data_IF_836099349696
#
_entry.id   IF_836099349696
#
_cell.length_a   1.000
_cell.length_b   1.000
_cell.length_c   1.000
_cell.angle_alpha   90.00
_cell.angle_beta   90.00
_cell.angle_gamma   90.00
#
_symmetry.space_group_name_H-M   'P 1'
#
loop_
_entity.id
_entity.type
_entity.pdbx_description
1 polymer ?
#
# COMPACT_ATOMS: atom_id res chain seq x y z
N UNK A 1 -27.35 -14.65 -3.08
CA UNK A 1 -26.79 -15.46 -2.48
C UNK A 1 -27.42 -15.92 -1.06
N UNK A 2 -28.09 -16.99 -0.46
CA UNK A 2 -29.13 -16.50 0.64
C UNK A 2 -28.07 -16.67 2.36
N UNK A 3 -28.44 -16.06 2.95
CA UNK A 3 -27.84 -15.46 4.33
C UNK A 3 -26.71 -16.31 4.82
N UNK A 4 -27.29 -17.57 4.89
CA UNK A 4 -27.33 -19.05 5.63
C UNK A 4 -25.74 -19.43 4.78
N UNK A 5 -25.87 -19.28 3.43
CA UNK A 5 -24.96 -19.93 2.46
C UNK A 5 -23.63 -18.74 2.46
N UNK A 6 -24.02 -17.28 2.81
CA UNK A 6 -23.11 -16.34 2.81
C UNK A 6 -22.44 -16.31 4.52
N UNK A 7 -23.48 -16.91 5.46
CA UNK A 7 -23.06 -17.08 6.80
C UNK A 7 -21.80 -18.16 7.10
N UNK A 8 -22.08 -19.17 6.37
CA UNK A 8 -21.41 -20.64 6.23
C UNK A 8 -19.88 -19.83 5.37
N UNK A 9 -20.17 -20.01 4.48
CA UNK A 9 -18.79 -19.80 3.54
C UNK A 9 -17.90 -18.87 4.21
N UNK A 10 -18.29 -17.61 5.21
CA UNK A 10 -17.60 -17.21 5.80
C UNK A 10 -16.29 -17.50 6.95
N UNK A 11 -16.70 -19.48 6.91
CA UNK A 11 -16.63 -19.61 8.34
C UNK A 11 -15.81 -21.22 8.13
N UNK A 12 -14.56 -21.65 8.84
CA UNK A 12 -14.09 -22.65 8.47
C UNK A 12 -15.11 -23.91 8.60
N UNK A 13 -14.94 -24.83 7.96
CA UNK A 13 -15.96 -25.89 7.73
C UNK A 13 -16.66 -26.34 9.19
N UNK A 14 -17.66 -26.94 9.57
CA UNK A 14 -17.90 -28.12 10.84
C UNK A 14 -17.25 -29.18 11.07
N UNK A 15 -16.65 -29.71 11.61
CA UNK A 15 -16.32 -30.97 11.77
C UNK A 15 -17.62 -32.28 12.14
N UNK A 16 -18.82 -31.55 11.83
CA UNK A 16 -19.94 -32.06 12.41
C UNK A 16 -21.09 -31.23 12.39
N UNK A 17 -21.93 -31.10 13.53
CA UNK A 17 -23.21 -30.68 13.19
C UNK A 17 -23.04 -29.78 14.43
N UNK A 18 -23.12 -28.08 13.97
CA UNK A 18 -22.68 -27.27 15.10
C UNK A 18 -24.17 -26.43 15.29
N UNK A 19 -25.09 -26.54 17.00
CA UNK A 19 -26.07 -25.88 16.90
C UNK A 19 -25.75 -25.13 17.97
N UNK A 20 -24.70 -25.22 18.60
CA UNK A 20 -24.52 -24.52 20.20
C UNK A 20 -23.85 -22.93 19.73
N UNK A 21 -24.41 -21.97 18.78
CA UNK A 21 -23.98 -20.84 18.64
C UNK A 21 -24.12 -19.96 19.62
N UNK A 22 -24.91 -20.42 20.88
CA UNK A 22 -25.11 -19.40 21.83
C UNK A 22 -24.09 -19.50 22.65
N UNK A 23 -23.34 -20.68 23.53
CA UNK A 23 -21.96 -20.93 24.28
C UNK A 23 -20.63 -20.43 23.48
N UNK A 24 -20.56 -20.43 22.30
CA UNK A 24 -19.03 -19.84 21.52
C UNK A 24 -19.74 -19.79 19.79
N UNK A 25 -20.37 -18.74 19.47
CA UNK A 25 -20.13 -18.47 17.95
C UNK A 25 -18.79 -18.76 17.33
N UNK A 26 -18.82 -19.35 15.96
CA UNK A 26 -18.29 -19.98 15.41
C UNK A 26 -17.23 -18.63 14.26
N UNK A 27 -16.20 -18.11 14.70
CA UNK A 27 -15.57 -17.10 14.32
C UNK A 27 -15.48 -16.90 12.54
N UNK A 28 -15.31 -16.19 12.12
CA UNK A 28 -15.64 -16.24 10.25
C UNK A 28 -13.80 -16.22 10.31
N UNK A 29 -13.16 -16.67 9.28
CA UNK A 29 -11.87 -17.07 8.93
C UNK A 29 -10.81 -15.67 8.91
N UNK A 30 -11.96 -14.50 8.45
CA UNK A 30 -11.25 -13.08 8.47
C UNK A 30 -11.05 -13.07 10.06
N UNK A 31 -11.90 -13.33 10.60
CA UNK A 31 -11.75 -12.58 12.28
C UNK A 31 -10.47 -13.87 12.93
N UNK A 32 -10.07 -14.90 12.69
CA UNK A 32 -9.15 -15.58 13.18
C UNK A 32 -7.99 -15.11 12.22
N UNK A 33 -8.11 -14.91 11.27
CA UNK A 33 -6.16 -14.38 10.72
C UNK A 33 -5.59 -12.92 11.29
N UNK A 34 -7.10 -12.22 11.36
CA UNK A 34 -6.95 -10.62 11.77
C UNK A 34 -6.40 -10.74 13.71
N UNK A 35 -7.18 -11.83 14.42
CA UNK A 35 -6.39 -11.90 15.80
C UNK A 35 -5.17 -13.05 15.84
N UNK A 36 -5.31 -14.30 14.74
CA UNK A 36 -3.95 -14.54 15.08
C UNK A 36 -3.10 -13.37 14.60
N UNK A 37 -2.77 -12.54 13.28
CA UNK A 37 -1.38 -11.43 13.33
C UNK A 37 -1.38 -10.78 14.23
N UNK A 38 -2.58 -10.50 15.04
CA UNK A 38 -2.28 -9.32 16.23
C UNK A 38 -1.26 -10.13 17.28
N UNK A 39 -2.18 -11.30 17.76
CA UNK A 39 -1.50 -12.30 18.97
C UNK A 39 0.07 -12.27 17.99
N UNK A 40 0.40 -12.68 16.78
CA UNK A 40 1.94 -12.51 16.53
C UNK A 40 2.49 -11.12 16.53
N UNK A 41 2.03 -9.84 16.81
CA UNK A 41 2.09 -8.73 16.86
C UNK A 41 2.76 -8.75 18.36
N UNK A 42 1.91 -9.01 19.32
CA UNK A 42 1.44 -8.88 20.77
C UNK A 42 3.20 -9.68 21.24
N UNK A 43 3.29 -10.79 20.63
CA UNK A 43 4.49 -11.40 20.71
C UNK A 43 5.91 -11.11 20.57
N UNK A 44 5.82 -10.27 19.47
CA UNK A 44 7.07 -9.60 19.00
C UNK A 44 7.48 -8.26 19.67
N UNK A 45 6.52 -7.46 20.25
CA UNK A 45 6.31 -6.23 20.52
C UNK A 45 5.84 -6.07 21.64
N UNK A 46 5.14 -6.68 22.23
CA UNK A 46 4.24 -6.77 24.15
C UNK A 46 3.08 -6.17 23.79
N UNK A 47 2.43 -6.40 24.77
CA UNK A 47 1.04 -6.46 24.17
C UNK A 47 -0.11 -4.94 24.08
N UNK A 48 0.56 -4.41 25.30
CA UNK A 48 0.18 -3.33 25.35
C UNK A 48 0.97 -1.97 24.00
N UNK A 49 1.78 -2.28 23.64
CA UNK A 49 2.60 -1.59 22.69
C UNK A 49 1.93 -2.31 21.11
N UNK A 50 1.24 -3.13 20.90
CA UNK A 50 0.60 -3.74 19.57
C UNK A 50 -0.97 -2.99 19.67
N UNK A 51 -1.43 -3.16 20.98
CA UNK A 51 -2.63 -2.50 20.79
C UNK A 51 -2.46 -0.69 20.75
N UNK A 52 -1.97 0.19 21.32
CA UNK A 52 -1.23 1.26 20.86
C UNK A 52 -1.11 1.29 19.43
N UNK A 53 0.00 0.70 18.90
CA UNK A 53 0.12 0.65 17.57
C UNK A 53 -1.37 0.71 16.45
N UNK A 54 -1.95 -0.12 16.96
CA UNK A 54 -3.38 -0.56 16.24
C UNK A 54 -4.49 0.65 16.42
N UNK A 55 -4.60 1.14 17.17
CA UNK A 55 -5.90 2.06 17.76
C UNK A 55 -5.70 2.98 16.51
N UNK A 56 -5.13 3.67 15.97
CA UNK A 56 -5.18 4.85 14.98
C UNK A 56 -5.87 4.53 13.71
N UNK A 57 -5.29 3.59 13.34
CA UNK A 57 -5.77 2.53 12.21
C UNK A 57 -7.10 2.14 12.22
N UNK A 58 -7.80 1.27 13.89
CA UNK A 58 -8.63 0.74 13.83
C UNK A 58 -9.81 2.34 13.45
N UNK A 59 -9.44 3.31 14.16
CA UNK A 59 -10.48 5.01 14.08
C UNK A 59 -10.62 5.15 12.96
N UNK A 60 -9.51 5.20 11.85
CA UNK A 60 -9.82 5.56 10.68
C UNK A 60 -10.71 4.24 9.91
N UNK A 61 -10.61 2.71 10.07
CA UNK A 61 -11.70 2.11 9.31
C UNK A 61 -12.95 2.48 10.48
N UNK A 62 -13.37 2.64 11.43
CA UNK A 62 -14.36 3.19 12.26
C UNK A 62 -15.35 4.02 11.48
N UNK A 63 -14.16 5.08 11.29
CA UNK A 63 -14.49 7.14 10.44
C UNK A 63 -15.39 6.10 9.63
N UNK A 64 -14.49 5.21 8.53
CA UNK A 64 -15.03 5.31 7.36
C UNK A 64 -16.12 4.32 7.37
N UNK A 65 -16.23 3.42 8.08
CA UNK A 65 -17.70 2.04 8.10
C UNK A 65 -18.73 3.47 8.40
N UNK A 66 -18.58 4.15 9.67
CA UNK A 66 -19.94 5.23 10.01
C UNK A 66 -20.01 6.06 9.02
N UNK A 67 -19.00 6.31 8.08
CA UNK A 67 -19.15 7.55 6.79
C UNK A 67 -20.41 7.07 5.77
N UNK A 68 -19.56 5.36 5.63
CA UNK A 68 -20.44 4.81 4.23
C UNK A 68 -21.67 4.46 5.34
N UNK A 69 -21.93 4.06 6.07
CA UNK A 69 -23.13 3.78 6.69
C UNK A 69 -24.39 4.83 6.66
N UNK A 70 -23.84 6.01 7.04
CA UNK A 70 -24.85 7.26 7.06
C UNK A 70 -24.92 7.82 4.96
N UNK A 71 -23.82 8.16 4.53
CA UNK A 71 -24.12 8.85 3.37
C UNK A 71 -23.25 8.03 2.05
N UNK A 72 -23.44 6.86 1.74
CA UNK A 72 -22.48 6.18 1.04
C UNK A 72 -22.01 6.46 -0.39
N UNK A 73 -20.80 6.61 -0.98
CA UNK A 73 -20.38 7.49 -1.77
C UNK A 73 -20.45 6.12 -2.99
N UNK A 74 -20.75 6.78 -4.24
CA UNK A 74 -21.06 5.79 -5.77
C UNK A 74 -19.48 4.68 -5.64
N UNK A 75 -18.42 5.34 -4.58
CA UNK A 75 -17.36 4.62 -5.28
C UNK A 75 -16.77 5.41 -4.15
N UNK A 76 -15.33 4.53 -3.77
CA UNK A 76 -14.19 4.83 -2.86
C UNK A 76 -12.75 4.79 -3.59
N UNK A 77 -12.57 5.83 -3.70
CA UNK A 77 -10.92 5.27 -4.29
C UNK A 77 -9.43 5.52 -2.88
N UNK A 78 -8.94 4.55 -2.68
CA UNK A 78 -8.36 4.39 -1.81
C UNK A 78 -6.61 3.95 -2.33
N UNK A 79 -6.23 5.11 -0.99
CA UNK A 79 -4.29 5.28 -1.81
C UNK A 79 -3.56 4.10 -0.38
N UNK A 80 -3.19 2.89 -0.75
CA UNK A 80 -2.84 1.81 -0.09
C UNK A 80 -1.46 2.01 0.99
N UNK A 81 -0.38 2.83 -0.18
CA UNK A 81 0.54 3.44 0.03
C UNK A 81 0.76 5.00 -0.41
N UNK A 82 1.17 6.04 0.16
CA UNK A 82 0.83 7.49 -0.40
C UNK A 82 2.75 7.13 -0.57
N UNK A 83 2.82 8.66 -1.32
CA UNK A 83 4.16 8.58 -2.03
C UNK A 83 4.81 9.51 -1.30
N UNK A 84 4.25 10.54 -0.67
CA UNK A 84 4.84 11.54 0.31
C UNK A 84 5.23 10.94 2.27
N UNK A 85 4.68 9.50 2.30
CA UNK A 85 5.27 9.51 3.46
C UNK A 85 4.67 7.83 3.47
N UNK A 86 5.41 6.97 4.08
CA UNK A 86 5.54 5.35 4.40
C UNK A 86 4.56 5.20 5.19
N UNK A 87 3.24 5.62 5.43
CA UNK A 87 2.25 4.92 6.51
C UNK A 87 1.47 4.12 5.73
N UNK A 88 1.52 2.89 5.77
CA UNK A 88 1.01 1.80 4.81
C UNK A 88 -0.69 1.73 6.05
N UNK A 89 -1.64 2.01 4.52
CA UNK A 89 -3.23 2.56 5.12
C UNK A 89 -3.82 0.93 5.70
N UNK A 90 -4.67 0.38 6.18
CA UNK A 90 -5.06 -0.61 6.38
C UNK A 90 -6.43 -1.48 5.44
N UNK A 91 -5.60 -2.29 4.06
CA UNK A 91 -6.53 -2.01 2.72
C UNK A 91 -7.34 -3.47 2.77
N UNK A 92 -6.73 -4.02 3.46
CA UNK A 92 -7.90 -5.28 3.76
C UNK A 92 -8.67 -4.75 4.72
N UNK A 93 -8.84 -4.30 5.92
CA UNK A 93 -9.89 -3.76 6.69
C UNK A 93 -10.93 -3.08 5.91
N UNK A 94 -10.66 -1.87 5.12
CA UNK A 94 -11.15 -0.94 4.22
C UNK A 94 -11.59 -1.25 2.94
N UNK A 95 -11.09 -2.32 2.63
CA UNK A 95 -11.99 -3.52 1.47
C UNK A 95 -13.01 -4.53 2.20
N UNK A 96 -12.82 -4.42 3.13
CA UNK A 96 -13.96 -5.60 3.74
C UNK A 96 -15.35 -4.15 4.17
N UNK A 97 -14.58 -3.13 4.76
CA UNK A 97 -15.90 -2.25 5.35
C UNK A 97 -16.56 -1.81 3.72
N UNK A 98 -15.86 -1.24 2.83
CA UNK A 98 -16.45 -1.15 1.63
C UNK A 98 -17.71 -2.10 1.17
N UNK A 99 -17.22 -3.34 1.03
CA UNK A 99 -17.89 -4.38 0.67
C UNK A 99 -19.16 -4.78 1.46
N UNK A 100 -19.16 -4.37 2.78
CA UNK A 100 -20.32 -4.97 3.95
C UNK A 100 -21.12 -3.57 3.58
N UNK A 101 -20.79 -2.20 3.23
CA UNK A 101 -21.37 -1.10 2.50
C UNK A 101 -21.79 -1.39 1.37
N UNK A 102 -21.36 -1.87 0.64
CA UNK A 102 -22.06 -2.79 -0.84
C UNK A 102 -21.25 -1.22 -1.74
N UNK A 103 -20.68 -0.63 -1.40
CA UNK A 103 -19.83 0.41 -2.00
C UNK A 103 -18.51 -0.01 -2.30
N UNK A 104 -18.29 0.11 -3.89
CA UNK A 104 -17.20 -0.62 -4.65
C UNK A 104 -15.99 0.25 -4.22
N UNK A 105 -14.80 -0.33 -4.23
CA UNK A 105 -13.57 0.31 -3.70
C UNK A 105 -12.64 -0.29 -5.14
N UNK A 106 -11.80 0.98 -5.71
CA UNK A 106 -10.70 1.20 -6.09
C UNK A 106 -9.81 1.75 -5.65
N UNK A 107 -8.30 0.81 -5.84
CA UNK A 107 -7.25 0.85 -5.08
C UNK A 107 -6.16 1.86 -5.26
N UNK A 108 -5.14 2.70 -5.42
CA UNK A 108 -4.41 3.40 -5.69
C UNK A 108 -3.42 2.03 -5.27
N UNK A 109 -2.51 1.23 -6.26
CA UNK A 109 -1.52 0.50 -5.95
C UNK A 109 -0.32 1.05 -6.29
N UNK A 110 0.18 2.71 -6.47
CA UNK A 110 1.21 2.81 -7.25
C UNK A 110 2.68 1.98 -6.01
N UNK A 111 2.40 3.11 -4.88
CA UNK A 111 3.25 2.74 -4.02
C UNK A 111 3.07 1.37 -3.16
N UNK A 112 1.93 0.86 -3.21
CA UNK A 112 1.63 -0.29 -2.96
C UNK A 112 1.77 -1.66 -3.31
N UNK A 113 1.81 -1.66 -4.68
CA UNK A 113 2.03 -2.95 -5.26
C UNK A 113 3.46 -3.74 -5.57
N UNK A 114 3.77 -4.61 -4.81
CA UNK A 114 5.16 -4.85 -4.65
C UNK A 114 5.98 -5.13 -3.65
N UNK A 115 5.16 -3.57 -2.56
CA UNK A 115 5.70 -3.34 -0.96
C UNK A 115 4.86 -3.68 -0.15
N UNK A 116 3.22 -3.92 -0.36
CA UNK A 116 2.79 -4.35 0.36
C UNK A 116 1.98 -5.38 0.01
N UNK A 117 0.95 -6.36 0.81
CA UNK A 117 0.29 -7.39 0.33
C UNK A 117 -0.98 -6.83 0.36
N UNK A 118 -1.51 -6.51 -1.53
CA UNK A 118 -2.19 -5.91 -1.87
C UNK A 118 -3.28 -6.93 -2.51
N UNK A 119 -3.22 -8.19 -2.32
CA UNK A 119 -4.06 -9.39 -2.96
C UNK A 119 -5.49 -9.16 -1.75
N UNK A 120 -5.87 -8.20 -1.37
CA UNK A 120 -7.01 -8.36 -0.60
C UNK A 120 -8.73 -8.34 -0.84
N UNK A 121 -8.82 -8.24 -2.27
CA UNK A 121 -10.06 -8.66 -3.39
C UNK A 121 -10.80 -7.51 -3.11
N UNK A 122 -9.84 -5.95 -3.54
CA UNK A 122 -10.38 -5.03 -4.01
C UNK A 122 -11.51 -5.22 -5.60
N UNK A 123 -12.62 -4.28 -5.80
CA UNK A 123 -12.94 -4.12 -6.93
C UNK A 123 -12.01 -3.77 -8.30
N UNK A 124 -11.28 -3.31 -7.72
CA UNK A 124 -9.75 -2.80 -8.73
C UNK A 124 -9.02 -2.17 -7.64
N UNK A 125 -7.98 -2.25 -9.01
CA UNK A 125 -6.61 -1.76 -7.91
C UNK A 125 -5.92 -1.64 -9.74
N UNK A 126 -4.66 -0.17 -9.70
CA UNK A 126 -4.35 0.04 -10.63
C UNK A 126 -2.55 -0.09 -10.09
N UNK A 127 -1.73 -0.08 -10.73
CA UNK A 127 -0.11 0.04 -10.47
C UNK A 127 0.45 0.79 -11.78
N UNK A 128 1.62 1.81 -11.72
CA UNK A 128 2.91 1.59 -12.65
C UNK A 128 3.75 0.56 -12.39
N UNK A 129 4.66 -0.11 -12.94
CA UNK A 129 5.52 -0.87 -13.39
C UNK A 129 7.05 -0.54 -12.41
N UNK A 130 7.17 1.05 -12.94
CA UNK A 130 8.59 1.46 -11.99
C UNK A 130 8.84 1.91 -10.87
N UNK A 131 8.25 1.28 -9.90
CA UNK A 131 8.28 1.17 -8.78
C UNK A 131 8.99 0.41 -8.04
N UNK A 132 7.63 -0.46 -7.17
CA UNK A 132 8.70 -1.37 -6.02
C UNK A 132 8.80 -2.95 -6.93
N UNK A 133 7.94 -3.13 -8.36
CA UNK A 133 8.50 -4.08 -9.41
C UNK A 133 9.99 -3.82 -9.90
N UNK A 134 10.15 -2.76 -9.87
CA UNK A 134 11.51 -2.29 -10.66
C UNK A 134 11.16 -2.69 -12.77
N UNK A 135 9.81 -2.58 -13.11
CA UNK A 135 9.68 -2.39 -14.79
C UNK A 135 10.34 -1.05 -15.14
N UNK A 136 9.66 -1.41 -16.72
CA UNK A 136 10.06 0.35 -17.30
C UNK A 136 9.42 1.01 -16.87
N UNK A 137 9.31 2.23 -17.47
CA UNK A 137 8.43 3.35 -17.60
C UNK A 137 7.70 3.39 -18.58
N UNK A 138 6.22 4.00 -18.39
CA UNK A 138 5.36 3.95 -19.39
C UNK A 138 4.52 2.73 -19.75
N UNK A 139 4.19 1.61 -18.54
CA UNK A 139 3.51 0.99 -18.80
C UNK A 139 3.21 0.68 -17.12
N UNK A 140 1.88 -0.25 -17.15
CA UNK A 140 0.96 -0.12 -15.69
C UNK A 140 0.18 -1.36 -15.94
N UNK A 141 -0.30 -1.56 -15.34
CA UNK A 141 -2.01 -2.04 -15.09
C UNK A 141 -3.00 -1.94 -14.37
N UNK A 142 -4.27 -2.56 -14.94
CA UNK A 142 -5.44 -2.14 -13.98
C UNK A 142 -6.29 -3.33 -14.39
N UNK A 143 -6.20 -3.63 -13.16
CA UNK A 143 -7.04 -5.57 -12.47
C UNK A 143 -8.37 -4.66 -12.19
N UNK A 144 -9.72 -4.90 -12.50
CA UNK A 144 -10.90 -5.06 -12.39
C UNK A 144 -11.65 -6.31 -12.04
N UNK A 145 -12.71 -6.35 -10.67
CA UNK A 145 -13.32 -7.50 -10.56
C UNK A 145 -14.43 -7.75 -12.32
N UNK A 146 -14.98 -9.02 -12.27
CA UNK A 146 -16.15 -9.09 -13.34
C UNK A 146 -17.59 -8.06 -13.07
N UNK A 147 -17.65 -8.47 -11.92
CA UNK A 147 -18.74 -7.50 -11.27
C UNK A 147 -18.73 -5.94 -11.76
N UNK A 148 -17.48 -5.34 -11.49
CA UNK A 148 -17.45 -4.12 -11.87
C UNK A 148 -17.44 -3.90 -12.97
N UNK A 149 -16.83 -4.64 -13.66
CA UNK A 149 -16.51 -4.68 -14.80
C UNK A 149 -17.84 -4.54 -15.64
N UNK A 150 -18.97 -5.37 -15.32
CA UNK A 150 -20.34 -5.49 -15.88
C UNK A 150 -21.20 -3.61 -16.07
N UNK A 151 -20.36 -2.86 -15.27
CA UNK A 151 -21.00 -1.79 -14.56
C UNK A 151 -20.26 -0.72 -15.68
N UNK A 152 -19.09 -1.14 -15.92
CA UNK A 152 -18.66 -0.24 -16.80
C UNK A 152 -19.07 0.06 -18.39
N UNK A 153 -18.69 1.29 -19.00
CA UNK A 153 -19.40 1.46 -20.58
C UNK A 153 -17.69 1.87 -21.24
N UNK A 154 -17.46 1.69 -22.08
CA UNK A 154 -16.72 1.66 -23.05
C UNK A 154 -16.98 3.04 -23.70
N UNK A 155 -15.79 3.95 -23.94
CA UNK A 155 -15.78 5.83 -24.32
C UNK A 155 -15.24 5.42 -25.18
N UNK A 156 -14.49 4.93 -25.94
CA UNK A 156 -13.56 4.31 -27.39
C UNK A 156 -13.18 3.12 -27.90
N UNK A 157 -13.93 2.37 -28.50
CA UNK A 157 -14.61 3.10 -29.49
C UNK A 157 -15.93 2.76 -28.85
N UNK A 158 -16.26 3.94 -29.10
CA UNK A 158 -18.37 4.11 -28.12
C UNK A 158 -19.22 2.48 -28.91
N UNK A 159 -19.94 2.06 -28.09
CA UNK A 159 -20.36 0.81 -28.13
C UNK A 159 -21.58 0.79 -29.66
N UNK A 160 -21.74 2.18 -30.00
CA UNK A 160 -22.62 2.28 -31.26
C UNK A 160 -21.68 1.90 -32.36
N UNK A 161 -20.27 1.63 -32.80
CA UNK A 161 -19.50 1.46 -33.44
C UNK A 161 -19.38 -0.10 -33.59
N UNK A 162 -20.36 -1.06 -32.67
CA UNK A 162 -20.61 -2.47 -32.93
C UNK A 162 -18.99 -3.15 -33.07
N UNK A 163 -17.89 -2.53 -33.00
CA UNK A 163 -16.84 -3.40 -32.79
C UNK A 163 -16.83 -4.50 -31.81
N UNK A 164 -16.34 -5.66 -32.16
CA UNK A 164 -15.95 -7.00 -31.16
C UNK A 164 -15.17 -6.63 -29.75
N UNK A 165 -14.76 -5.61 -29.08
CA UNK A 165 -14.14 -5.37 -28.14
C UNK A 165 -14.75 -5.27 -26.75
N UNK A 166 -14.66 -5.61 -25.67
CA UNK A 166 -14.89 -6.43 -24.56
C UNK A 166 -14.77 -4.54 -24.03
N UNK A 167 -15.14 -4.56 -22.67
CA UNK A 167 -14.68 -3.12 -22.30
C UNK A 167 -13.17 -2.71 -21.53
N UNK A 168 -12.98 -3.81 -21.15
CA UNK A 168 -11.63 -3.82 -20.73
C UNK A 168 -10.42 -3.75 -21.99
N UNK A 169 -10.48 -4.68 -22.96
CA UNK A 169 -9.67 -4.76 -23.75
C UNK A 169 -10.19 -3.21 -25.08
N UNK A 170 -11.10 -2.78 -24.11
CA UNK A 170 -11.31 -1.59 -24.91
C UNK A 170 -10.30 -0.63 -24.23
N UNK A 171 -9.68 -0.63 -23.32
CA UNK A 171 -8.78 0.57 -22.05
C UNK A 171 -7.32 0.26 -22.90
N UNK A 172 -7.08 -1.02 -23.81
CA UNK A 172 -5.70 -1.18 -23.84
C UNK A 172 -5.75 -0.95 -26.07
N UNK A 173 -6.84 -0.35 -26.25
CA UNK A 173 -7.23 -0.08 -27.36
C UNK A 173 -6.15 1.01 -28.31
N UNK A 174 -5.40 0.27 -29.31
CA UNK A 174 -4.59 1.68 -29.94
C UNK A 174 -2.91 0.69 -29.93
N UNK A 175 -2.21 1.63 -30.32
CA UNK A 175 -0.55 1.26 -30.39
C UNK A 175 -0.36 1.53 -28.85
N UNK A 176 0.53 0.53 -28.62
CA UNK A 176 1.12 0.18 -27.23
C UNK A 176 3.02 -0.08 -27.40
N UNK A 177 3.46 0.52 -26.24
CA UNK A 177 4.88 -0.23 -26.55
C UNK A 177 5.10 -1.55 -25.68
N UNK A 178 5.35 -2.22 -27.03
CA UNK A 178 5.25 -3.85 -26.75
C UNK A 178 6.59 -4.39 -26.10
N UNK A 179 7.37 -3.57 -26.00
CA UNK A 179 8.52 -3.81 -25.39
C UNK A 179 8.77 -3.06 -24.08
N UNK A 180 8.31 -2.22 -23.37
CA UNK A 180 7.51 -1.75 -22.42
C UNK A 180 6.56 -2.79 -21.50
N UNK A 181 5.75 -3.73 -22.03
CA UNK A 181 4.97 -4.71 -21.92
C UNK A 181 5.63 -6.13 -21.31
N UNK A 182 6.38 -6.35 -22.63
CA UNK A 182 7.38 -7.55 -22.31
C UNK A 182 8.39 -7.22 -21.04
N UNK A 183 9.16 -6.36 -20.60
CA UNK A 183 10.05 -5.73 -19.41
C UNK A 183 8.93 -5.96 -18.32
N UNK A 184 7.89 -5.24 -18.74
CA UNK A 184 7.03 -5.69 -17.23
C UNK A 184 6.77 -7.12 -16.75
N UNK A 185 6.26 -7.46 -17.71
CA UNK A 185 6.37 -9.34 -17.69
C UNK A 185 7.32 -10.05 -16.85
N UNK A 186 8.39 -9.55 -17.34
CA UNK A 186 10.09 -9.79 -16.80
C UNK A 186 10.34 -9.86 -15.23
N UNK A 187 10.00 -8.42 -15.32
CA UNK A 187 9.86 -7.80 -13.57
C UNK A 187 9.07 -8.46 -12.88
N UNK A 188 7.46 -8.53 -13.43
CA UNK A 188 6.82 -9.49 -12.16
C UNK A 188 7.00 -10.97 -12.18
N UNK A 189 7.89 -11.73 -13.27
CA UNK A 189 8.41 -12.98 -13.26
C UNK A 189 9.56 -13.23 -12.20
N UNK A 190 10.38 -11.88 -11.80
CA UNK A 190 11.68 -11.85 -11.26
C UNK A 190 11.11 -11.68 -9.84
N UNK A 191 9.79 -10.60 -9.76
CA UNK A 191 9.30 -10.95 -8.20
C UNK A 191 8.74 -11.92 -7.55
N UNK A 192 8.23 -12.45 -8.38
CA UNK A 192 7.65 -13.58 -8.29
C UNK A 192 8.49 -14.72 -7.80
N UNK A 193 9.88 -15.29 -8.54
CA UNK A 193 10.55 -16.31 -8.27
C UNK A 193 11.53 -15.67 -7.34
N UNK A 194 11.35 -14.25 -6.81
CA UNK A 194 12.33 -14.05 -5.26
C UNK A 194 11.34 -14.39 -4.02
N UNK A 195 9.68 -14.37 -4.49
CA UNK A 195 9.18 -14.42 -3.25
C UNK A 195 8.38 -13.41 -3.36
N UNK A 196 7.07 -13.03 -3.07
CA UNK A 196 6.50 -11.47 -3.17
C UNK A 196 6.23 -11.29 -1.85
N UNK A 197 6.38 -12.94 -0.40
CA UNK A 197 6.01 -12.10 0.71
C UNK A 197 8.00 -11.76 1.45
N UNK A 198 8.66 -12.92 0.66
CA UNK A 198 10.18 -12.52 0.97
C UNK A 198 10.90 -10.82 1.09
N UNK A 199 10.14 -10.58 -0.23
CA UNK A 199 10.31 -9.57 -0.86
C UNK A 199 9.86 -8.28 -0.04
N UNK A 200 8.75 -8.24 0.35
CA UNK A 200 7.63 -7.40 1.16
C UNK A 200 8.21 -7.58 3.23
N UNK A 201 8.78 -8.43 3.28
CA UNK A 201 9.64 -8.55 4.54
C UNK A 201 10.88 -7.91 4.53
N UNK A 202 11.57 -8.29 3.45
CA UNK A 202 12.88 -7.67 3.29
C UNK A 202 12.82 -6.09 3.34
N UNK A 203 11.75 -5.30 2.09
CA UNK A 203 11.35 -4.52 2.54
C UNK A 203 11.00 -3.48 3.75
N UNK A 204 9.98 -4.21 4.76
CA UNK A 204 9.89 -3.80 5.89
C UNK A 204 11.17 -3.85 7.24
N UNK A 205 11.98 -4.62 7.06
CA UNK A 205 13.22 -4.84 7.56
C UNK A 205 14.22 -3.92 7.20
N UNK A 206 14.48 -3.52 5.63
CA UNK A 206 15.51 -1.90 5.32
C UNK A 206 14.37 -0.94 5.54
N UNK A 207 13.36 -0.48 5.80
CA UNK A 207 12.49 0.19 6.17
C UNK A 207 12.80 0.70 7.91
N UNK A 208 12.76 -0.36 8.61
CA UNK A 208 13.02 -0.24 9.81
C UNK A 208 14.12 -0.09 10.41
N UNK A 209 15.58 -0.40 9.43
CA UNK A 209 16.80 0.03 9.65
C UNK A 209 17.40 1.28 9.21
N UNK A 210 16.28 1.83 8.57
CA UNK A 210 16.65 3.57 7.75
C UNK A 210 15.91 4.23 9.10
N UNK A 211 14.61 3.58 9.36
CA UNK A 211 14.53 4.66 10.40
C UNK A 211 15.14 4.79 11.88
N UNK A 212 15.86 3.68 12.46
CA UNK A 212 16.67 3.38 12.97
C UNK A 212 17.64 4.13 12.93
N UNK A 213 18.10 4.40 11.97
CA UNK A 213 19.95 5.02 11.51
C UNK A 213 19.68 6.15 11.40
N UNK A 214 18.20 7.21 10.86
CA UNK A 214 18.00 7.97 10.56
C UNK A 214 17.62 9.08 11.86
N UNK A 215 17.04 8.35 12.83
CA UNK A 215 16.25 8.30 13.97
C UNK A 215 17.31 9.68 14.75
N UNK A 216 18.57 8.93 14.85
CA UNK A 216 19.86 10.52 15.80
C UNK A 216 20.38 11.38 14.54
N UNK A 217 19.69 11.89 13.56
CA UNK A 217 20.33 12.59 12.70
C UNK A 217 19.68 13.96 12.94
N UNK A 218 20.99 14.84 13.19
CA UNK A 218 20.14 16.40 14.06
C UNK A 218 20.02 16.74 12.52
N UNK A 219 18.88 17.86 13.30
CA UNK A 219 18.17 18.24 12.15
C UNK A 219 17.04 18.03 11.23
N UNK A 220 16.85 16.84 11.46
CA UNK A 220 15.84 16.11 11.17
C UNK A 220 15.13 14.60 11.80
N UNK A 221 13.59 14.83 12.10
CA UNK A 221 12.92 13.86 12.41
C UNK A 221 12.14 13.23 11.33
N UNK A 222 12.54 11.96 11.95
CA UNK A 222 11.53 10.42 11.46
C UNK A 222 10.19 10.65 11.49
N UNK A 223 9.67 10.62 10.30
CA UNK A 223 8.01 10.69 10.49
C UNK A 223 7.32 9.68 10.89
N UNK A 224 7.32 8.63 10.47
CA UNK A 224 6.54 7.07 10.62
C UNK A 224 7.65 6.47 11.40
N UNK A 225 6.84 5.41 12.13
CA UNK A 225 7.25 4.78 13.25
C UNK A 225 7.99 3.42 12.80
N UNK A 226 8.83 3.56 14.02
CA UNK A 226 9.94 2.36 13.66
C UNK A 226 9.91 1.01 13.17
N UNK A 227 8.58 0.69 13.89
CA UNK A 227 7.65 -1.00 13.18
C UNK A 227 7.03 -0.76 11.86
N UNK A 228 6.34 0.26 11.26
CA UNK A 228 6.08 0.83 10.08
C UNK A 228 6.52 -0.72 9.11
N UNK A 229 5.18 -1.18 8.22
CA UNK A 229 5.55 -2.21 7.33
C UNK A 229 5.97 -2.04 5.93
N UNK A 230 6.72 -0.61 5.61
CA UNK A 230 6.77 -0.62 4.18
C UNK A 230 8.75 0.19 4.83
N UNK A 231 9.31 0.15 3.48
CA UNK A 231 11.00 0.77 3.39
C UNK A 231 10.77 2.21 2.99
N UNK A 232 9.70 3.32 2.92
CA UNK A 232 9.82 4.55 2.63
C UNK A 232 10.06 5.08 4.14
N UNK A 233 11.15 6.25 4.19
CA UNK A 233 11.18 6.94 5.48
C UNK A 233 11.07 7.99 5.00
N UNK A 234 10.39 9.30 5.56
CA UNK A 234 9.70 10.42 5.59
C UNK A 234 11.24 11.14 6.44
N UNK A 235 12.05 12.09 6.63
CA UNK A 235 12.35 12.78 7.41
C UNK A 235 11.79 14.43 7.02
N UNK A 236 11.84 14.49 8.35
CA UNK A 236 11.22 16.05 8.49
C UNK A 236 12.00 17.46 8.87
N UNK A 237 12.05 18.47 8.70
CA UNK A 237 13.22 19.20 8.77
C UNK A 237 13.09 19.57 10.24
N UNK A 238 13.45 19.92 11.30
CA UNK A 238 13.43 20.47 12.47
C UNK A 238 14.27 21.47 13.07
N UNK A 239 15.53 22.16 12.03
CA UNK A 239 15.94 22.97 12.18
C UNK A 239 16.30 23.79 11.43
N UNK A 240 15.15 24.09 10.23
CA UNK A 240 15.05 24.98 9.57
C UNK A 240 15.85 24.55 7.81
N UNK A 241 16.66 23.10 7.95
CA UNK A 241 16.97 22.40 6.38
C UNK A 241 16.13 22.91 5.73
N UNK A 242 16.27 22.81 4.52
CA UNK A 242 15.52 23.09 2.97
C UNK A 242 15.64 21.57 2.35
N UNK A 243 14.30 20.78 2.53
CA UNK A 243 14.34 19.13 1.93
C UNK A 243 14.89 19.02 0.61
N UNK A 244 14.45 20.87 -0.49
CA UNK A 244 14.85 20.65 -1.67
C UNK A 244 15.76 20.77 -1.85
N UNK A 245 16.54 21.74 -1.41
CA UNK A 245 18.21 22.05 -1.52
C UNK A 245 19.10 21.07 -1.15
N UNK A 246 19.09 20.25 0.22
CA UNK A 246 19.16 18.92 0.89
C UNK A 246 19.25 18.10 -0.50
N UNK A 247 18.48 17.55 -0.88
CA UNK A 247 18.08 16.98 -2.22
C UNK A 247 18.84 17.30 -3.04
N UNK A 248 18.83 18.20 -3.62
CA UNK A 248 19.66 19.06 -4.78
C UNK A 248 21.56 18.62 -4.40
N UNK A 249 21.58 19.16 -3.18
CA UNK A 249 22.95 18.65 -2.52
C UNK A 249 23.78 17.39 -2.57
N UNK A 250 23.09 16.48 -2.03
CA UNK A 250 22.86 14.94 -2.17
C UNK A 250 23.31 14.49 -3.52
N UNK A 251 22.48 14.82 -4.27
CA UNK A 251 22.60 14.29 -5.91
C UNK A 251 24.01 15.14 -6.40
N UNK A 252 23.91 15.95 -6.37
CA UNK A 252 25.08 17.35 -7.08
C UNK A 252 26.33 16.67 -6.50
N UNK A 253 26.72 16.46 -5.48
CA UNK A 253 27.92 16.91 -3.94
C UNK A 253 28.24 15.49 -3.53
N UNK A 254 27.54 14.59 -3.95
CA UNK A 254 27.57 12.87 -2.71
C UNK A 254 26.91 12.11 -3.73
N UNK A 255 26.56 12.10 -4.75
CA UNK A 255 25.80 10.88 -5.98
C UNK A 255 25.23 10.39 -4.66
N UNK A 256 24.26 10.41 -3.75
CA UNK A 256 23.01 10.31 -3.20
C UNK A 256 21.60 10.78 -4.18
N UNK A 257 20.53 9.68 -4.15
CA UNK A 257 19.31 9.56 -4.83
C UNK A 257 18.38 9.60 -3.95
N UNK A 258 18.30 11.26 -3.45
CA UNK A 258 16.56 10.77 -2.98
C UNK A 258 15.49 11.87 -3.29
N UNK A 259 14.52 11.67 -2.76
CA UNK A 259 13.31 12.83 -3.35
C UNK A 259 12.88 13.39 -2.55
N UNK A 260 13.14 14.95 -2.82
CA UNK A 260 11.92 15.89 -1.50
C UNK A 260 10.74 16.02 -2.04
N UNK A 261 9.50 15.53 -1.24
CA UNK A 261 8.54 16.00 -1.11
C UNK A 261 7.77 17.46 -1.06
N UNK A 262 7.29 18.81 -1.82
CA UNK A 262 6.84 19.43 -1.64
C UNK A 262 5.53 19.54 -1.22
N UNK A 263 4.65 20.28 -0.91
CA UNK A 263 3.71 20.58 -0.20
C UNK A 263 2.48 20.04 -1.59
N UNK A 264 2.54 20.28 -2.47
CA UNK A 264 2.08 19.60 -4.09
C UNK A 264 2.12 18.52 -4.12
N UNK A 265 2.70 17.86 -3.43
CA UNK A 265 2.38 16.22 -4.25
C UNK A 265 0.98 16.19 -2.90
N UNK A 266 1.02 16.78 -1.66
CA UNK A 266 -0.74 16.07 -1.15
C UNK A 266 -0.70 17.27 -0.62
N UNK A 267 -1.56 18.54 -1.07
CA UNK A 267 -2.13 20.11 -0.30
C UNK A 267 -2.74 20.03 0.47
N UNK A 268 -3.49 18.79 1.05
CA UNK A 268 -4.60 18.76 2.01
C UNK A 268 -3.86 18.13 3.24
N UNK A 269 -2.81 17.72 2.93
CA UNK A 269 -2.31 16.71 4.20
C UNK A 269 -0.70 17.36 4.66
N UNK A 270 -0.13 17.53 4.04
CA UNK A 270 1.19 18.47 3.82
C UNK A 270 1.22 19.31 4.38
N UNK A 271 2.21 19.88 5.65
CA UNK A 271 2.34 20.94 6.27
C UNK A 271 3.37 21.72 5.87
N UNK A 272 4.37 20.88 5.75
CA UNK A 272 5.86 21.17 5.39
C UNK A 272 6.39 20.52 4.26
N UNK A 273 7.47 20.90 3.64
CA UNK A 273 8.58 20.17 2.58
C UNK A 273 8.94 18.93 3.27
N UNK A 274 9.82 17.95 2.78
CA UNK A 274 10.00 16.31 3.83
C UNK A 274 11.19 16.15 2.74
N UNK A 275 12.11 15.59 3.50
CA UNK A 275 12.98 14.58 2.63
C UNK A 275 12.44 13.35 2.85
N UNK A 276 12.77 12.58 1.18
CA UNK A 276 12.17 11.21 1.62
C UNK A 276 13.48 10.04 1.17
N UNK A 277 13.39 8.99 1.70
CA UNK A 277 14.54 8.02 2.14
C UNK A 277 13.37 6.93 1.18
N UNK A 278 13.93 5.88 0.34
CA UNK A 278 12.86 4.71 0.01
C UNK A 278 13.76 3.74 -0.54
N UNK A 279 14.37 3.10 0.24
CA UNK A 279 15.83 2.10 0.10
C UNK A 279 14.98 0.68 -0.30
N UNK A 280 15.21 -0.15 -1.59
CA UNK A 280 14.96 -1.44 -1.92
C UNK A 280 15.70 -2.67 -1.20
N UNK A 281 15.27 -3.64 -1.55
CA UNK A 281 15.86 -5.22 -1.23
C UNK A 281 16.81 -5.42 -0.99
N UNK A 282 18.03 -4.35 -1.97
CA UNK A 282 19.52 -4.74 -1.81
C UNK A 282 20.10 -3.52 -1.16
N UNK A 283 19.24 -2.82 -0.44
CA UNK A 283 20.18 -1.49 0.38
C UNK A 283 20.70 -2.10 1.45
N UNK A 284 21.88 -1.94 2.17
CA UNK A 284 22.77 -2.44 2.93
C UNK A 284 22.38 -1.53 4.10
N UNK A 285 23.16 -2.20 5.52
CA UNK A 285 22.76 -1.32 6.66
C UNK A 285 23.79 0.22 6.45
N UNK A 286 25.30 -0.37 6.20
CA UNK A 286 26.41 0.37 5.66
C UNK A 286 25.43 1.34 4.58
N UNK A 287 25.17 1.51 3.47
CA UNK A 287 24.53 2.00 2.71
C UNK A 287 23.67 3.13 3.62
N UNK A 288 23.08 2.71 4.82
CA UNK A 288 21.97 3.21 5.37
C UNK A 288 22.75 4.72 6.64
N UNK A 289 23.99 3.86 6.82
CA UNK A 289 24.98 4.62 8.31
C UNK A 289 25.87 5.62 7.22
N UNK A 290 26.11 5.09 5.90
CA UNK A 290 26.90 6.56 5.40
C UNK A 290 26.24 7.79 5.04
N UNK A 291 24.70 7.08 4.31
CA UNK A 291 23.73 7.96 3.74
C UNK A 291 23.40 8.82 5.48
N UNK A 292 23.42 8.21 6.77
CA UNK A 292 23.40 9.04 7.71
C UNK A 292 24.31 10.39 8.01
N UNK A 293 25.29 9.35 8.17
CA UNK A 293 26.52 10.51 8.26
C UNK A 293 26.79 11.78 7.34
N UNK A 294 26.58 11.49 5.89
CA UNK A 294 26.57 12.55 4.99
C UNK A 294 25.37 13.13 5.14
N UNK A 295 24.47 12.90 5.89
CA UNK A 295 23.18 13.74 6.01
C UNK A 295 23.14 14.56 7.20
N UNK A 296 24.12 14.36 7.91
CA UNK A 296 24.43 15.31 9.18
C UNK A 296 25.25 16.75 8.76
N UNK A 297 26.36 16.56 7.78
CA UNK A 297 26.84 17.49 6.83
C UNK A 297 26.08 18.42 6.07
N UNK A 298 25.15 18.27 6.01
CA UNK A 298 24.13 18.62 5.31
C UNK A 298 23.79 20.42 5.18
N UNK A 299 24.07 21.16 3.89
CA UNK A 299 24.16 22.62 4.30
C UNK A 299 22.46 23.28 4.91
#
# INVERSE_FOLDING_TARGET
MSLALQWADARPKVAGLHLDSGACSRQSLAVIDAVAAHARHEAEVGGYVAAEAAAPVLAVVDEAAAMLATDPPALVHFTALASHRGVAQPLAEMVAVCREAGVPIVVDGAQAFGHLDCNVGADAIYSSSRKWLAGPRGVGFLAVRPELVARLQRRLPPASWDVPVTVLQSFEHGEHNAATRIGYSVALGEHLAAGAELVRDRLAEVGRTARQVLADVPGWRVVERVDEPTAITTLEPTDGADPVAVRAWLIAERGIVTTACELARAPFEMTKPVLRVSPHVDTTAEDLEQFAEVLRTAP
#
